data_IF_991240965027
#
_entry.id   IF_991240965027
#
_cell.length_a   1.000
_cell.length_b   1.000
_cell.length_c   1.000
_cell.angle_alpha   90.00
_cell.angle_beta   90.00
_cell.angle_gamma   90.00
#
_symmetry.space_group_name_H-M   'P 1'
#
loop_
_entity.id
_entity.type
_entity.pdbx_description
1 polymer ?
#
# COMPACT_ATOMS: atom_id res chain seq x y z
N UNK A 1 3.54 -17.79 -15.85
CA UNK A 1 3.45 -18.26 -15.08
C UNK A 1 3.93 -18.10 -13.34
N UNK A 2 2.82 -17.24 -12.54
CA UNK A 2 3.40 -16.77 -11.25
C UNK A 2 4.15 -17.86 -10.41
N UNK A 3 5.31 -17.24 -9.80
CA UNK A 3 6.22 -18.23 -9.19
C UNK A 3 5.68 -18.18 -7.87
N UNK A 4 4.84 -19.50 -7.20
CA UNK A 4 4.90 -19.46 -5.84
C UNK A 4 6.42 -19.27 -5.29
N UNK A 5 6.31 -18.64 -4.51
CA UNK A 5 6.95 -17.98 -3.32
C UNK A 5 6.95 -19.61 -1.99
N UNK A 6 8.19 -19.83 -1.92
CA UNK A 6 8.03 -20.87 -0.69
C UNK A 6 8.06 -20.13 0.51
N UNK A 7 7.32 -21.27 1.09
CA UNK A 7 6.21 -20.66 2.56
C UNK A 7 7.27 -21.27 3.76
N UNK A 8 8.53 -21.07 3.18
CA UNK A 8 9.52 -21.65 4.26
C UNK A 8 9.72 -19.90 5.62
N UNK A 9 9.59 -19.84 6.23
CA UNK A 9 10.30 -19.00 7.57
C UNK A 9 11.49 -17.99 7.31
N UNK A 10 12.43 -18.98 6.38
CA UNK A 10 13.73 -18.07 5.77
C UNK A 10 13.42 -17.25 4.93
N UNK A 11 12.05 -16.23 4.26
CA UNK A 11 12.62 -15.35 3.23
C UNK A 11 13.27 -14.69 3.20
N UNK A 12 14.44 -14.69 2.49
CA UNK A 12 15.48 -14.20 2.24
C UNK A 12 15.12 -12.72 1.40
N UNK A 13 15.46 -11.84 2.02
CA UNK A 13 15.17 -9.96 1.22
C UNK A 13 15.23 -10.55 -0.04
N UNK A 14 16.82 -10.95 -0.55
CA UNK A 14 17.43 -11.11 -1.75
C UNK A 14 16.22 -11.32 -2.71
N UNK A 15 15.52 -11.81 -2.08
CA UNK A 15 14.30 -12.32 -4.03
C UNK A 15 14.16 -11.22 -4.46
N UNK A 16 13.80 -9.89 -3.53
CA UNK A 16 13.14 -9.03 -4.24
C UNK A 16 13.94 -7.66 -4.00
N UNK A 17 14.85 -8.38 -5.09
CA UNK A 17 15.59 -7.59 -5.99
C UNK A 17 15.49 -5.88 -6.43
N UNK A 18 14.06 -5.85 -6.64
CA UNK A 18 13.83 -4.62 -7.37
C UNK A 18 12.39 -3.86 -6.39
N UNK A 19 12.96 -3.01 -6.07
CA UNK A 19 11.84 -1.96 -5.12
C UNK A 19 11.19 -1.17 -6.43
N UNK A 20 10.06 -0.97 -5.95
CA UNK A 20 9.34 -0.32 -6.87
C UNK A 20 10.12 1.17 -7.15
N UNK A 21 9.81 1.52 -8.57
CA UNK A 21 10.52 2.64 -9.04
C UNK A 21 9.49 3.77 -8.59
N UNK A 22 10.25 4.57 -8.14
CA UNK A 22 10.54 6.06 -8.07
C UNK A 22 9.31 6.86 -9.10
N UNK A 23 8.42 7.64 -8.71
CA UNK A 23 7.50 8.27 -9.83
C UNK A 23 6.71 7.34 -10.42
N UNK A 24 6.58 6.13 -10.07
CA UNK A 24 5.68 5.17 -10.12
C UNK A 24 4.31 4.48 -9.66
N UNK A 25 3.25 4.82 -10.03
CA UNK A 25 2.69 3.87 -8.82
C UNK A 25 2.02 2.87 -9.38
N UNK A 26 2.23 1.23 -8.93
CA UNK A 26 1.98 -0.09 -9.36
C UNK A 26 0.70 -0.43 -8.49
N UNK A 27 0.33 -1.38 -9.34
CA UNK A 27 -0.72 -1.94 -8.75
C UNK A 27 -0.46 -3.88 -8.51
N UNK A 28 -0.44 -4.49 -7.19
CA UNK A 28 -0.29 -5.66 -6.83
C UNK A 28 -1.72 -6.23 -6.93
N UNK A 29 -2.63 -7.03 -7.46
CA UNK A 29 -3.36 -7.66 -7.39
C UNK A 29 -3.50 -8.80 -7.49
N UNK A 30 -4.01 -9.58 -6.65
CA UNK A 30 -4.16 -10.66 -6.67
C UNK A 30 -5.28 -11.39 -5.39
N UNK A 31 -5.45 -12.95 -5.19
CA UNK A 31 -6.90 -13.24 -4.39
C UNK A 31 -6.58 -12.62 -3.27
N UNK A 32 -8.23 -13.57 -2.38
CA UNK A 32 -8.22 -13.14 -0.88
C UNK A 32 -8.78 -11.51 -1.16
N UNK A 33 -9.51 -11.35 0.36
CA UNK A 33 -10.21 -10.14 0.64
C UNK A 33 -9.66 -8.84 0.38
N UNK A 34 -9.60 -8.06 -0.64
CA UNK A 34 -9.05 -6.68 -0.69
C UNK A 34 -7.09 -6.64 -1.25
N UNK A 35 -7.14 -8.16 -1.94
CA UNK A 35 -6.04 -8.70 -2.05
C UNK A 35 -4.67 -9.32 -1.19
N UNK A 36 -5.58 -9.70 0.06
CA UNK A 36 -4.76 -10.18 1.16
C UNK A 36 -3.44 -10.79 0.46
N UNK A 37 -3.36 -11.40 -0.10
CA UNK A 37 -2.19 -12.80 -0.50
C UNK A 37 -1.25 -11.67 -0.90
N UNK A 38 -1.13 -10.32 -1.43
CA UNK A 38 -0.52 -9.72 -1.81
C UNK A 38 0.48 -8.42 -0.86
N UNK A 39 -0.07 -8.78 0.24
CA UNK A 39 0.80 -7.89 1.31
C UNK A 39 1.74 -8.23 1.48
N UNK A 40 2.48 -9.30 1.87
CA UNK A 40 3.32 -9.83 1.73
C UNK A 40 4.84 -9.42 1.16
N UNK A 41 4.90 -9.15 -0.45
CA UNK A 41 5.06 -8.38 -1.32
C UNK A 41 5.48 -6.71 -0.62
N UNK A 42 4.67 -6.47 -0.43
CA UNK A 42 4.82 -4.51 0.59
C UNK A 42 4.98 -4.95 1.54
N UNK A 43 5.31 -5.34 2.35
CA UNK A 43 5.89 -6.07 3.50
C UNK A 43 7.29 -5.99 3.28
N UNK A 44 7.47 -6.53 2.75
CA UNK A 44 9.18 -7.00 2.31
C UNK A 44 9.66 -5.67 1.47
N UNK A 45 8.65 -4.80 0.14
CA UNK A 45 9.60 -3.85 0.32
C UNK A 45 9.34 -2.86 1.37
N UNK A 46 8.96 -2.88 2.50
CA UNK A 46 8.37 -1.75 3.35
C UNK A 46 10.09 -2.09 4.32
N UNK A 47 10.26 -3.35 4.66
CA UNK A 47 11.03 -3.67 5.28
C UNK A 47 12.37 -3.32 4.52
N UNK A 48 12.86 -3.63 2.93
CA UNK A 48 13.73 -3.40 2.40
C UNK A 48 13.90 -1.94 2.36
N UNK A 49 12.91 -0.85 2.70
CA UNK A 49 13.15 0.39 2.40
C UNK A 49 13.98 1.27 3.80
N UNK A 50 12.92 0.39 4.33
CA UNK A 50 13.31 0.90 5.96
C UNK A 50 14.90 0.47 6.44
N UNK A 51 15.42 -0.67 5.74
CA UNK A 51 16.60 -0.72 6.28
C UNK A 51 17.79 -0.03 5.49
N UNK A 52 17.08 0.90 4.49
CA UNK A 52 17.95 1.50 3.88
C UNK A 52 17.95 2.51 4.76
N UNK A 53 17.55 3.08 5.42
CA UNK A 53 17.57 4.54 5.92
C UNK A 53 16.04 5.05 5.91
N UNK A 54 15.98 4.86 4.73
CA UNK A 54 14.24 5.42 3.76
C UNK A 54 13.27 5.14 5.07
N UNK A 55 12.25 6.26 4.37
CA UNK A 55 10.75 6.37 5.51
C UNK A 55 9.54 5.51 4.34
N UNK A 56 8.79 5.16 4.88
CA UNK A 56 7.49 4.93 4.30
C UNK A 56 6.10 5.11 4.78
N UNK A 57 4.99 5.66 3.94
CA UNK A 57 4.09 5.47 4.27
C UNK A 57 2.87 4.49 4.24
N UNK A 58 2.41 3.84 5.10
CA UNK A 58 1.03 2.58 4.64
C UNK A 58 0.15 3.39 5.09
N UNK A 59 -0.58 2.92 4.28
CA UNK A 59 -2.33 3.89 4.15
C UNK A 59 -3.13 2.15 4.17
N UNK A 60 -3.46 2.23 5.32
CA UNK A 60 -4.39 1.03 5.55
C UNK A 60 -5.96 1.17 5.20
N UNK A 61 -6.38 1.29 4.46
CA UNK A 61 -8.11 0.93 4.21
C UNK A 61 -8.49 0.00 4.38
N UNK A 62 -7.81 -1.18 4.65
CA UNK A 62 -8.62 -2.44 4.54
C UNK A 62 -7.98 -2.80 5.90
N UNK A 63 -7.85 -1.71 7.08
CA UNK A 63 -8.19 -2.50 8.49
C UNK A 63 -7.60 -3.58 8.81
N UNK A 64 -6.17 -3.75 8.49
CA UNK A 64 -5.88 -5.02 8.30
C UNK A 64 -3.75 -5.02 8.74
N UNK A 65 -3.07 -3.71 8.84
CA UNK A 65 -2.07 -3.54 9.18
C UNK A 65 -1.42 -4.00 10.26
N UNK A 66 -0.33 -4.82 10.34
CA UNK A 66 0.12 -5.50 11.74
C UNK A 66 2.02 -5.33 11.30
N UNK A 67 2.31 -4.35 12.56
CA UNK A 67 3.67 -4.09 12.79
C UNK A 67 4.60 -5.24 12.79
N UNK A 68 4.17 -6.25 13.13
CA UNK A 68 4.78 -7.63 13.79
C UNK A 68 4.83 -8.13 12.40
N UNK A 69 4.27 -8.06 11.09
CA UNK A 69 4.43 -8.44 10.03
C UNK A 69 6.45 -8.22 9.19
N UNK A 70 6.27 -7.16 9.46
CA UNK A 70 7.20 -6.07 9.07
C UNK A 70 8.62 -6.31 9.99
N UNK A 71 8.34 -6.56 11.09
CA UNK A 71 9.28 -7.43 11.99
C UNK A 71 9.54 -8.92 11.61
N UNK A 72 8.94 -9.06 11.40
CA UNK A 72 9.42 -10.82 10.48
C UNK A 72 10.02 -11.09 9.60
N UNK A 73 9.74 -9.61 8.70
CA UNK A 73 10.59 -9.84 7.25
C UNK A 73 11.91 -9.52 7.44
N UNK A 74 12.42 -8.68 8.56
CA UNK A 74 13.80 -8.62 8.73
C UNK A 74 14.85 -9.56 9.01
N UNK A 75 16.02 -9.51 8.85
CA UNK A 75 16.47 -10.61 8.23
C UNK A 75 16.81 -10.47 10.16
N UNK A 76 17.02 -11.97 10.58
CA UNK A 76 17.22 -12.61 12.15
C UNK A 76 18.69 -12.13 12.86
N UNK A 77 19.52 -11.97 11.52
CA UNK A 77 20.42 -11.26 12.29
C UNK A 77 20.39 -9.92 12.77
N UNK A 78 19.63 -8.92 12.23
CA UNK A 78 19.90 -7.89 12.39
C UNK A 78 19.28 -7.16 14.09
N UNK A 79 19.85 -6.56 14.97
CA UNK A 79 19.92 -6.29 16.34
C UNK A 79 18.88 -5.37 16.19
N UNK A 80 18.11 -5.01 16.99
CA UNK A 80 16.84 -3.90 16.87
C UNK A 80 16.43 -3.53 16.00
N UNK A 81 15.73 -4.10 15.09
CA UNK A 81 15.25 -3.96 14.22
C UNK A 81 13.67 -3.24 14.26
N UNK A 82 13.12 -3.34 15.72
CA UNK A 82 12.35 -2.54 16.03
C UNK A 82 12.18 -1.21 15.95
N UNK A 83 13.60 -0.59 16.03
CA UNK A 83 13.77 1.12 15.72
C UNK A 83 13.98 1.15 14.12
N UNK A 84 13.58 0.65 13.11
CA UNK A 84 13.25 0.88 12.10
C UNK A 84 12.02 1.37 11.92
N UNK A 85 11.28 0.44 12.92
CA UNK A 85 9.44 0.73 12.24
C UNK A 85 9.63 2.76 12.75
N UNK A 86 10.16 2.97 13.45
CA UNK A 86 10.27 4.45 13.56
C UNK A 86 10.57 5.45 11.98
N UNK A 87 10.85 4.84 11.00
CA UNK A 87 10.71 5.33 10.07
C UNK A 87 9.45 4.48 9.16
N UNK A 88 8.02 4.27 9.32
CA UNK A 88 6.81 3.62 9.27
C UNK A 88 5.63 4.39 9.69
N UNK A 89 5.29 5.56 8.95
CA UNK A 89 3.84 6.38 9.47
C UNK A 89 2.78 5.48 8.53
N UNK A 90 1.94 4.99 9.84
CA UNK A 90 0.66 4.42 9.18
C UNK A 90 -0.41 5.14 9.59
N UNK A 91 -1.62 5.41 8.44
CA UNK A 91 -2.65 6.05 8.45
C UNK A 91 -3.65 4.75 8.16
N UNK A 92 -4.91 4.68 9.43
CA UNK A 92 -5.84 4.12 8.91
C UNK A 92 -7.35 4.86 8.85
N UNK A 93 -8.04 4.54 7.70
CA UNK A 93 -9.27 4.79 7.57
C UNK A 93 -10.22 3.72 7.64
N UNK A 94 -11.43 4.45 8.39
CA UNK A 94 -12.12 3.57 8.75
C UNK A 94 -13.81 4.21 7.97
N UNK A 95 -13.76 5.53 7.34
CA UNK A 95 -14.42 5.12 6.45
C UNK A 95 -13.71 6.23 4.71
N UNK A 96 -14.48 6.55 4.23
CA UNK A 96 -14.35 6.94 2.73
C UNK A 96 -13.48 8.17 2.92
N UNK A 97 -14.34 9.43 3.32
CA UNK A 97 -14.08 10.34 4.21
C UNK A 97 -12.25 10.34 4.53
N UNK A 98 -12.61 9.60 5.88
CA UNK A 98 -11.40 9.14 6.23
C UNK A 98 -9.86 8.90 5.91
N UNK A 99 -10.21 8.19 4.48
CA UNK A 99 -9.41 7.82 3.74
C UNK A 99 -9.06 8.65 2.52
N UNK A 100 -10.15 9.33 2.09
CA UNK A 100 -9.95 10.22 1.59
C UNK A 100 -9.00 11.52 1.68
N UNK A 101 -8.97 11.70 2.99
CA UNK A 101 -8.38 12.62 4.03
C UNK A 101 -6.95 12.22 4.30
N UNK A 102 -6.48 11.04 4.35
CA UNK A 102 -5.45 10.41 4.49
C UNK A 102 -4.36 10.39 3.48
N UNK A 103 -5.23 10.66 2.28
CA UNK A 103 -4.62 10.93 0.78
C UNK A 103 -3.90 12.12 0.57
N UNK A 104 -5.33 12.96 1.27
CA UNK A 104 -4.20 14.29 1.19
C UNK A 104 -3.65 15.12 1.85
N UNK A 105 -3.50 14.45 2.59
CA UNK A 105 -2.40 14.87 3.83
C UNK A 105 -1.21 14.04 3.57
N UNK A 106 -0.78 13.06 2.43
CA UNK A 106 0.10 12.53 2.16
C UNK A 106 0.99 13.69 1.05
N UNK A 107 0.08 14.31 0.63
CA UNK A 107 0.99 15.74 -0.11
C UNK A 107 2.08 16.63 0.84
N UNK A 108 1.69 16.77 2.14
CA UNK A 108 2.21 17.48 2.53
C UNK A 108 3.32 16.81 3.55
N UNK A 109 2.77 15.70 4.01
CA UNK A 109 3.77 14.39 4.94
C UNK A 109 4.76 14.22 4.15
N UNK A 110 4.85 14.07 2.25
CA UNK A 110 5.61 13.41 1.87
C UNK A 110 6.67 14.38 1.26
N UNK A 111 6.61 15.67 1.60
CA UNK A 111 7.58 16.75 1.69
C UNK A 111 7.94 17.02 2.54
N UNK A 112 7.78 16.45 4.18
CA UNK A 112 8.49 16.80 5.27
C UNK A 112 9.72 15.68 5.12
N UNK A 113 8.52 14.39 5.43
CA UNK A 113 9.33 12.72 5.99
C UNK A 113 10.25 12.47 4.37
N UNK A 114 10.31 12.89 3.35
CA UNK A 114 11.06 12.76 2.00
C UNK A 114 10.75 10.90 1.82
N UNK A 115 9.86 10.42 2.59
CA UNK A 115 9.82 8.61 2.15
C UNK A 115 9.58 8.46 0.54
N UNK A 116 10.65 7.23 0.47
CA UNK A 116 10.50 6.00 -0.71
C UNK A 116 9.35 5.74 -1.21
N UNK A 117 8.60 5.10 -0.38
CA UNK A 117 7.88 4.28 -0.56
C UNK A 117 6.26 4.66 -0.06
N UNK A 118 5.40 4.31 -0.63
CA UNK A 118 3.85 4.79 -0.34
C UNK A 118 3.00 3.32 -0.26
N UNK A 119 2.62 2.46 0.37
CA UNK A 119 1.99 1.40 0.31
C UNK A 119 0.44 1.81 0.64
N UNK A 120 -0.86 1.55 0.28
CA UNK A 120 -2.10 1.67 0.00
C UNK A 120 -2.82 0.55 -0.08
N UNK A 121 -3.39 -0.03 1.07
CA UNK A 121 -3.53 -1.57 1.49
C UNK A 121 -5.33 -1.53 1.04
N UNK A 122 -6.11 -2.29 0.19
CA UNK A 122 -7.17 -2.35 0.13
C UNK A 122 -8.01 -0.86 -0.22
N UNK A 123 -7.20 -0.21 -1.71
CA UNK A 123 -7.70 1.35 -1.78
C UNK A 123 -9.21 1.48 -1.82
N UNK A 124 -9.82 -0.01 -2.29
CA UNK A 124 -11.30 0.27 -3.32
C UNK A 124 -12.26 -0.14 -1.93
N UNK A 125 -11.62 -0.65 -0.77
CA UNK A 125 -12.80 -1.49 0.52
C UNK A 125 -13.92 -0.34 1.03
N UNK A 126 -13.66 1.23 1.39
CA UNK A 126 -14.04 2.25 2.22
C UNK A 126 -15.14 2.74 0.68
N UNK A 127 -14.41 2.24 -0.25
CA UNK A 127 -15.53 3.15 -1.94
C UNK A 127 -16.58 1.79 -2.14
N UNK A 128 -16.40 0.62 -1.48
CA UNK A 128 -17.48 -0.13 -1.86
C UNK A 128 -18.94 -0.50 -0.46
N UNK A 129 -18.85 0.47 0.62
CA UNK A 129 -19.75 0.68 1.62
C UNK A 129 -21.00 0.73 1.01
N UNK A 130 -22.15 -0.09 1.28
CA UNK A 130 -23.42 0.39 0.87
C UNK A 130 -24.04 1.19 1.64
N UNK A 131 -23.64 2.40 2.08
CA UNK A 131 -23.76 3.58 2.62
C UNK A 131 -23.88 4.62 1.75
N UNK A 132 -22.76 4.65 0.84
CA UNK A 132 -21.92 5.73 -0.36
C UNK A 132 -22.51 5.47 -1.19
N UNK A 133 -23.27 6.49 -1.90
CA UNK A 133 -23.80 6.61 -2.99
C UNK A 133 -22.56 6.26 -4.54
N UNK A 134 -23.45 5.39 -5.25
CA UNK A 134 -22.56 4.94 -6.08
C UNK A 134 -21.54 6.10 -7.06
N UNK A 135 -22.20 7.36 -7.68
CA UNK A 135 -21.91 8.35 -8.04
C UNK A 135 -20.64 9.12 -7.01
N UNK A 136 -21.05 9.24 -5.62
CA UNK A 136 -20.07 9.49 -4.95
C UNK A 136 -18.22 8.82 -4.62
N UNK A 137 -18.78 7.69 -4.40
CA UNK A 137 -17.98 6.94 -4.63
C UNK A 137 -16.94 6.67 -5.62
N UNK A 138 -17.54 6.96 -6.59
CA UNK A 138 -16.58 6.88 -8.25
C UNK A 138 -15.86 7.89 -7.88
N UNK A 139 -16.40 9.18 -7.66
CA UNK A 139 -15.79 10.79 -7.70
C UNK A 139 -14.77 10.58 -6.85
N UNK A 140 -14.68 10.35 -5.54
CA UNK A 140 -13.94 10.57 -4.53
C UNK A 140 -12.75 9.30 -4.79
N UNK A 141 -12.84 8.08 -5.01
CA UNK A 141 -12.03 7.16 -5.70
C UNK A 141 -10.70 7.58 -6.74
N UNK A 142 -11.77 8.57 -7.55
CA UNK A 142 -11.08 8.88 -8.67
C UNK A 142 -9.67 10.03 -8.37
N UNK A 143 -10.55 10.91 -7.35
CA UNK A 143 -9.68 12.01 -7.10
C UNK A 143 -8.64 11.84 -5.96
N UNK A 144 -8.64 10.34 -5.82
CA UNK A 144 -7.37 9.50 -4.66
C UNK A 144 -6.60 9.11 -5.77
N UNK A 145 -7.57 8.20 -6.40
CA UNK A 145 -5.61 7.97 -7.86
C UNK A 145 -5.22 8.96 -8.29
N UNK A 146 -5.90 10.13 -8.93
CA UNK A 146 -5.09 11.18 -9.76
C UNK A 146 -4.19 11.97 -8.70
N UNK A 147 -5.16 11.91 -7.51
CA UNK A 147 -3.67 12.14 -6.13
C UNK A 147 -2.46 11.89 -6.09
N UNK A 148 -2.69 10.83 -6.11
CA UNK A 148 -1.66 9.53 -5.44
C UNK A 148 -0.68 9.23 -7.25
N UNK A 149 -1.48 9.73 -8.30
CA UNK A 149 -0.29 9.71 -9.56
C UNK A 149 0.67 11.16 -9.21
N UNK A 150 0.00 12.24 -8.75
CA UNK A 150 0.55 13.55 -8.82
C UNK A 150 1.67 13.08 -7.49
N UNK A 151 1.59 12.95 -6.69
CA UNK A 151 1.89 12.52 -5.87
C UNK A 151 3.58 11.80 -6.03
N UNK A 152 3.26 10.90 -6.78
CA UNK A 152 4.30 9.95 -6.90
C UNK A 152 5.02 10.75 -8.14
N UNK A 153 4.11 11.66 -9.80
CA UNK A 153 5.33 11.86 -10.29
C UNK A 153 6.34 13.61 -9.68
N UNK A 154 5.40 14.11 -8.46
CA UNK A 154 5.78 15.47 -8.27
C UNK A 154 7.00 14.98 -6.94
N UNK A 155 7.08 13.62 -6.21
CA UNK A 155 8.25 13.33 -4.96
C UNK A 155 9.29 12.38 -5.28
N UNK A 156 9.09 11.93 -6.05
CA UNK A 156 10.21 10.91 -6.46
C UNK A 156 10.02 9.77 -5.73
N UNK A 157 8.47 9.38 -5.73
CA UNK A 157 8.14 8.05 -4.70
C UNK A 157 7.78 7.15 -5.36
N UNK A 158 7.59 5.91 -5.07
CA UNK A 158 6.78 4.62 -5.51
C UNK A 158 6.17 4.44 -4.77
N UNK A 159 4.38 4.82 -5.41
CA UNK A 159 3.38 4.20 -4.76
C UNK A 159 2.90 2.86 -5.08
N UNK A 160 2.60 1.64 -4.28
CA UNK A 160 2.40 0.45 -4.84
C UNK A 160 0.53 0.33 -3.93
N UNK A 161 -0.36 -0.26 -4.96
CA UNK A 161 -2.12 0.01 -4.51
C UNK A 161 -1.90 -1.91 -4.42
N UNK A 162 -2.90 -2.02 -3.27
CA UNK A 162 -2.73 -3.54 -2.79
C UNK A 162 -4.01 -3.87 -3.00
N UNK A 163 -4.54 -4.64 -4.13
CA UNK A 163 -6.36 -4.90 -4.47
C UNK A 163 -6.38 -6.03 -4.75
N UNK A 164 -7.71 -6.11 -4.74
CA UNK A 164 -8.67 -7.71 -4.91
C UNK A 164 -8.12 -8.47 -6.94
N UNK A 165 -8.44 -9.33 -7.37
CA UNK A 165 -8.42 -9.64 -7.78
C UNK A 165 -9.70 -10.48 -8.72
N UNK A 166 -10.45 -10.63 -7.33
CA UNK A 166 -11.75 -11.02 -7.68
C UNK A 166 -13.04 -10.30 -7.48
N UNK A 167 -13.71 -9.86 -8.40
CA UNK A 167 -14.52 -9.09 -8.60
C UNK A 167 -15.66 -8.75 -8.06
N UNK A 168 -16.61 -8.56 -6.97
CA UNK A 168 -17.76 -8.91 -6.28
C UNK A 168 -18.98 -8.41 -6.58
N UNK A 169 -18.77 -7.05 -7.33
CA UNK A 169 -19.83 -6.27 -7.65
C UNK A 169 -19.61 -5.22 -9.08
N UNK A 170 -20.82 -4.83 -9.71
CA UNK A 170 -20.65 -4.03 -10.73
C UNK A 170 -19.87 -2.67 -10.42
N UNK A 171 -19.96 -2.10 -8.67
CA UNK A 171 -19.06 -0.90 -8.17
C UNK A 171 -17.48 -1.35 -8.43
N UNK A 172 -17.36 -2.43 -7.71
CA UNK A 172 -15.92 -3.04 -7.39
C UNK A 172 -15.45 -2.85 -9.14
N UNK A 173 -16.11 -3.87 -9.75
CA UNK A 173 -15.42 -4.15 -11.22
C UNK A 173 -14.98 -2.56 -11.81
N UNK A 174 -16.09 -1.44 -11.56
CA UNK A 174 -15.53 -0.34 -12.51
C UNK A 174 -14.86 0.96 -12.09
N UNK A 175 -14.55 0.81 -10.48
CA UNK A 175 -13.60 1.48 -9.60
C UNK A 175 -12.10 0.44 -10.19
N UNK A 176 -12.32 -0.47 -10.31
CA UNK A 176 -10.50 -1.37 -10.71
C UNK A 176 -10.24 -0.60 -11.63
N UNK A 177 -11.35 -0.69 -13.20
CA UNK A 177 -10.91 0.30 -13.96
C UNK A 177 -9.90 1.50 -14.36
N UNK A 178 -10.61 2.14 -12.89
CA UNK A 178 -9.81 3.20 -12.87
C UNK A 178 -8.36 3.29 -12.00
N UNK A 179 -7.63 1.99 -11.73
CA UNK A 179 -6.56 1.95 -11.35
C UNK A 179 -5.60 1.80 -12.13
N UNK A 180 -6.11 1.00 -13.25
CA UNK A 180 -5.65 0.50 -14.78
C UNK A 180 -5.23 2.11 -15.52
#
# INVERSE_FOLDING_TARGET
>A
MPRTLPLSNERCIDEFQILPRKGMLYQLQGPGNSGKSMREFAEAWTAMTLMNGDYVHWIDGACRFNPARIIQTFPHTLPDCEQLLHGLFVGRGFTVHQFSHLVQRLQAEIKITKAKLIVVDGPLTMHLDPQIGNYEARSLFRKTIDLLKKIADENDVGIVLITSSKVHSRRHSHLLTMVK
#
